data_IF_197337806650
#
_entry.id   IF_197337806650
#
_cell.length_a   1.000
_cell.length_b   1.000
_cell.length_c   1.000
_cell.angle_alpha   90.00
_cell.angle_beta   90.00
_cell.angle_gamma   90.00
#
_symmetry.space_group_name_H-M   'P 1'
#
loop_
_entity.id
_entity.type
_entity.pdbx_description
1 polymer ?
#
# COMPACT_ATOMS: atom_id res chain seq x y z
N UNK A 1 3.55 3.31 15.82
CA UNK A 1 5.06 3.90 15.24
C UNK A 1 5.95 3.35 16.22
N UNK A 2 6.94 2.90 15.46
CA UNK A 2 8.47 2.45 16.26
C UNK A 2 9.35 3.41 16.50
N UNK A 3 10.33 3.69 17.13
CA UNK A 3 10.89 4.86 17.70
C UNK A 3 12.28 3.51 17.86
N UNK A 4 13.93 4.52 17.43
CA UNK A 4 14.98 3.98 17.80
C UNK A 4 14.92 3.97 19.18
N UNK A 5 15.30 2.97 19.89
CA UNK A 5 15.53 2.87 21.86
C UNK A 5 17.07 2.35 21.93
N UNK A 6 17.38 3.10 22.98
CA UNK A 6 18.35 2.27 23.97
C UNK A 6 17.54 1.08 24.74
N UNK A 7 17.86 -0.11 24.61
CA UNK A 7 17.52 -1.28 25.21
C UNK A 7 17.73 -1.19 27.22
N UNK A 8 16.55 -1.03 27.43
CA UNK A 8 16.22 -1.69 29.05
C UNK A 8 16.67 0.81 29.35
N UNK A 9 16.64 1.54 28.52
CA UNK A 9 17.32 2.49 28.97
C UNK A 9 18.24 2.47 29.98
N UNK A 10 19.05 1.96 28.91
CA UNK A 10 20.40 0.97 29.62
C UNK A 10 21.50 2.01 29.55
N UNK A 11 22.29 2.86 30.30
CA UNK A 11 23.55 3.82 30.05
C UNK A 11 24.80 3.15 30.01
N UNK A 12 25.28 2.17 29.28
CA UNK A 12 26.59 1.68 29.50
C UNK A 12 27.24 1.43 28.00
N UNK A 13 28.53 1.46 27.79
CA UNK A 13 28.84 1.09 26.59
C UNK A 13 28.82 -0.46 26.20
N UNK A 14 28.13 -0.57 25.41
CA UNK A 14 27.94 -1.56 24.15
C UNK A 14 26.49 -1.95 24.50
N UNK A 15 25.66 -1.08 25.46
CA UNK A 15 23.77 -1.12 25.22
C UNK A 15 23.59 -1.46 24.08
N UNK A 16 22.46 -2.21 23.96
CA UNK A 16 21.94 -2.77 21.95
C UNK A 16 21.01 -1.51 22.07
N UNK A 17 21.01 -0.73 20.76
CA UNK A 17 19.68 -0.15 19.96
C UNK A 17 18.46 -1.38 19.93
N UNK A 18 17.22 -1.07 20.01
CA UNK A 18 16.46 -1.93 19.29
C UNK A 18 15.59 -0.76 18.63
N UNK A 19 14.14 -1.41 18.30
CA UNK A 19 12.50 -0.96 18.10
C UNK A 19 12.39 -0.66 18.91
N UNK A 20 11.21 0.54 19.55
CA UNK A 20 9.87 -0.04 20.46
C UNK A 20 8.78 0.76 20.02
N UNK A 21 7.73 0.87 20.10
CA UNK A 21 7.26 1.60 20.63
C UNK A 21 6.94 2.72 21.01
N UNK A 22 6.91 3.51 20.08
CA UNK A 22 7.03 5.45 20.54
C UNK A 22 6.29 5.68 21.56
N UNK A 23 7.37 5.87 23.06
CA UNK A 23 6.90 6.56 24.06
C UNK A 23 7.03 7.81 24.57
N UNK A 24 6.06 8.80 24.44
CA UNK A 24 6.17 10.46 24.42
C UNK A 24 7.39 10.76 25.45
N UNK A 25 8.17 11.55 25.47
CA UNK A 25 9.40 12.29 26.49
C UNK A 25 9.79 11.18 27.38
N UNK A 26 10.08 10.03 26.68
CA UNK A 26 10.92 8.45 26.90
C UNK A 26 12.09 9.13 26.81
N UNK A 27 12.96 9.35 27.64
CA UNK A 27 14.66 9.27 27.47
C UNK A 27 15.36 8.47 26.61
N UNK A 28 14.75 7.12 26.90
CA UNK A 28 15.79 5.55 26.38
C UNK A 28 15.59 6.25 24.64
N UNK A 29 14.41 7.08 23.71
CA UNK A 29 13.77 6.76 22.63
C UNK A 29 14.22 8.07 21.96
N UNK A 30 15.41 9.11 22.76
CA UNK A 30 15.33 10.31 22.11
C UNK A 30 16.81 10.45 21.94
N UNK A 31 17.20 10.98 20.32
CA UNK A 31 18.01 11.03 19.82
C UNK A 31 18.62 12.86 19.57
N UNK A 32 20.00 12.98 19.21
CA UNK A 32 20.87 14.54 18.47
C UNK A 32 21.23 14.14 17.59
N UNK A 33 21.49 14.46 16.49
CA UNK A 33 22.45 14.69 16.11
C UNK A 33 22.94 16.08 15.57
N UNK A 34 24.12 16.47 15.37
CA UNK A 34 24.78 17.30 15.08
C UNK A 34 25.90 17.59 13.73
N UNK A 35 25.20 18.86 12.39
CA UNK A 35 25.89 18.10 11.28
C UNK A 35 27.19 18.36 11.62
N UNK A 36 27.59 19.53 12.56
CA UNK A 36 28.93 19.68 12.60
C UNK A 36 30.48 18.57 13.21
N UNK A 37 29.72 17.70 13.69
CA UNK A 37 30.72 16.29 14.21
C UNK A 37 29.88 15.62 13.55
N UNK A 38 28.75 15.08 12.82
CA UNK A 38 28.17 13.40 12.64
C UNK A 38 27.87 12.83 14.05
N UNK A 39 27.80 13.45 15.13
CA UNK A 39 27.74 11.91 16.31
C UNK A 39 26.07 12.43 16.20
N UNK A 40 25.25 10.77 16.61
CA UNK A 40 24.47 10.53 16.97
C UNK A 40 23.62 10.31 18.29
N UNK A 41 24.04 11.27 19.30
CA UNK A 41 23.96 11.24 20.62
C UNK A 41 22.42 10.77 21.39
N UNK A 42 23.16 9.75 22.33
CA UNK A 42 21.39 9.45 23.35
C UNK A 42 21.27 10.97 24.21
N UNK A 43 19.87 11.08 23.92
CA UNK A 43 19.80 12.71 24.73
C UNK A 43 19.64 12.36 26.26
N UNK A 44 19.58 11.01 26.76
CA UNK A 44 19.41 11.21 27.93
C UNK A 44 20.73 11.21 28.89
N UNK A 45 21.81 11.05 28.02
CA UNK A 45 23.07 10.81 28.55
C UNK A 45 24.18 11.01 27.34
N UNK A 46 24.47 12.69 26.93
CA UNK A 46 25.28 12.93 25.22
C UNK A 46 26.51 12.56 26.04
N UNK A 47 27.26 11.86 26.56
CA UNK A 47 28.41 11.21 26.29
C UNK A 47 28.31 10.05 25.52
N UNK A 48 26.80 9.43 25.38
CA UNK A 48 27.13 8.15 24.32
C UNK A 48 26.33 8.95 23.30
N UNK A 49 26.47 8.08 22.42
CA UNK A 49 26.60 8.06 20.94
C UNK A 49 26.19 6.27 20.49
N UNK A 50 25.56 6.57 19.47
CA UNK A 50 25.44 5.20 18.08
C UNK A 50 26.61 5.24 17.38
N UNK A 51 27.11 3.79 17.80
CA UNK A 51 27.93 2.90 17.57
C UNK A 51 28.02 1.94 16.93
N UNK A 52 28.36 1.71 16.01
CA UNK A 52 28.78 0.06 15.28
C UNK A 52 29.81 -1.02 16.02
N UNK A 53 29.49 -2.15 16.26
CA UNK A 53 30.10 -3.01 17.56
C UNK A 53 31.25 -3.22 16.68
N UNK A 54 32.37 -3.25 17.56
CA UNK A 54 34.02 -3.47 16.99
C UNK A 54 34.13 -2.65 15.76
N UNK A 55 33.71 -1.37 15.42
CA UNK A 55 33.40 -0.95 13.88
C UNK A 55 33.86 -1.69 13.09
N UNK A 56 32.93 -2.58 12.97
CA UNK A 56 33.15 -4.03 11.55
C UNK A 56 31.51 -3.63 10.91
N UNK A 57 32.29 -3.58 9.47
CA UNK A 57 30.86 -3.20 8.17
C UNK A 57 30.65 -4.30 7.95
N UNK A 58 30.32 -5.36 8.75
CA UNK A 58 29.77 -6.75 8.26
C UNK A 58 28.41 -6.89 8.49
N UNK A 59 27.43 -6.95 7.06
CA UNK A 59 26.10 -6.48 7.25
C UNK A 59 25.42 -7.73 8.53
N UNK A 60 24.98 -7.17 9.46
CA UNK A 60 24.26 -7.91 10.22
C UNK A 60 24.80 -7.60 11.51
N UNK A 61 25.91 -6.74 11.17
CA UNK A 61 26.56 -6.41 12.78
C UNK A 61 25.83 -5.21 13.98
N UNK A 62 25.97 -5.48 14.65
CA UNK A 62 24.81 -4.82 15.61
C UNK A 62 25.25 -3.21 16.09
N UNK A 63 24.58 -2.34 15.77
CA UNK A 63 24.27 -1.04 16.42
C UNK A 63 24.18 -0.90 18.18
N UNK A 64 24.99 -0.51 18.19
CA UNK A 64 24.70 -0.30 20.06
C UNK A 64 24.86 1.30 20.47
N UNK A 65 25.01 1.91 21.56
CA UNK A 65 25.54 3.01 22.07
C UNK A 65 27.10 2.92 22.73
N UNK A 66 28.18 3.74 22.87
CA UNK A 66 29.24 3.83 23.38
C UNK A 66 29.50 5.16 23.92
N UNK A 67 30.64 5.20 24.55
CA UNK A 67 31.06 6.60 25.05
C UNK A 67 31.38 7.56 23.30
N UNK A 68 31.02 8.61 23.27
CA UNK A 68 31.47 9.30 22.10
C UNK A 68 33.04 9.60 21.92
N UNK A 69 33.57 9.25 20.91
CA UNK A 69 34.95 9.46 20.33
C UNK A 69 34.97 10.29 19.38
N UNK A 70 35.47 11.43 19.57
CA UNK A 70 35.81 12.30 18.66
C UNK A 70 37.11 12.21 17.77
N UNK A 71 37.47 10.96 17.99
CA UNK A 71 38.76 10.06 16.39
C UNK A 71 37.35 10.32 15.30
N UNK A 72 37.56 10.92 14.17
CA UNK A 72 37.17 11.29 13.07
C UNK A 72 37.40 9.96 12.49
N UNK A 73 35.28 9.90 11.83
CA UNK A 73 34.96 8.06 11.15
C UNK A 73 34.19 6.90 12.11
N UNK A 74 35.08 6.86 13.38
CA UNK A 74 34.30 5.36 13.60
C UNK A 74 32.27 5.48 14.61
N UNK A 75 32.44 6.59 15.01
CA UNK A 75 30.98 6.17 15.06
C UNK A 75 29.87 7.51 15.03
N UNK A 76 29.97 8.28 13.98
CA UNK A 76 29.66 9.48 12.84
C UNK A 76 28.91 8.89 12.31
N UNK A 77 27.61 9.51 11.69
CA UNK A 77 26.67 9.25 11.09
C UNK A 77 26.18 10.32 9.93
N UNK A 78 26.03 10.35 8.73
CA UNK A 78 25.02 11.12 7.95
C UNK A 78 23.70 10.70 8.21
N UNK A 79 22.76 12.25 8.73
CA UNK A 79 21.94 11.89 8.54
C UNK A 79 20.81 12.90 7.71
N UNK A 80 19.77 12.52 7.21
CA UNK A 80 19.07 13.45 5.63
C UNK A 80 18.67 14.36 6.20
N UNK A 81 19.15 15.38 5.76
CA UNK A 81 18.62 16.71 5.62
C UNK A 81 17.44 17.05 5.27
N UNK A 82 16.56 16.57 4.66
CA UNK A 82 14.80 16.65 5.05
C UNK A 82 14.20 16.20 6.19
N UNK A 83 14.98 15.30 7.07
CA UNK A 83 14.40 14.70 8.14
C UNK A 83 13.74 13.33 7.88
N UNK A 84 13.68 13.14 6.39
CA UNK A 84 13.41 11.62 5.92
C UNK A 84 14.38 10.72 5.41
N UNK A 85 15.01 9.80 5.85
CA UNK A 85 15.93 9.17 5.61
C UNK A 85 16.69 8.14 5.96
N UNK A 86 18.17 7.83 4.80
CA UNK A 86 18.22 6.99 5.69
C UNK A 86 19.92 7.77 6.36
N UNK A 87 19.80 6.63 7.80
CA UNK A 87 21.20 6.88 8.33
C UNK A 87 22.34 6.43 7.89
N UNK A 88 23.28 6.99 7.45
CA UNK A 88 23.95 6.54 6.86
C UNK A 88 25.65 6.41 7.45
N UNK A 89 26.58 5.46 7.88
CA UNK A 89 27.60 4.88 8.59
C UNK A 89 28.44 6.00 7.90
N UNK A 90 29.37 7.04 8.16
CA UNK A 90 30.07 7.93 7.45
C UNK A 90 31.17 7.51 7.16
N UNK A 91 31.95 6.32 7.82
CA UNK A 91 33.24 5.70 7.78
C UNK A 91 32.49 4.71 6.34
N UNK A 92 31.29 4.00 6.38
CA UNK A 92 30.71 3.03 5.74
C UNK A 92 29.96 3.43 4.64
N UNK A 93 29.52 4.21 3.76
CA UNK A 93 28.57 5.11 3.33
C UNK A 93 27.81 3.82 2.17
N UNK A 94 28.40 2.76 2.10
CA UNK A 94 27.29 1.49 1.82
C UNK A 94 26.55 1.42 2.60
N UNK A 95 27.12 1.42 4.00
CA UNK A 95 26.03 1.06 5.47
C UNK A 95 24.89 1.99 6.37
N UNK A 96 24.07 1.59 6.24
CA UNK A 96 22.67 1.86 6.70
C UNK A 96 22.04 1.05 7.84
N UNK A 97 21.90 2.02 9.08
CA UNK A 97 21.46 1.76 9.74
C UNK A 97 19.73 0.75 9.86
N UNK A 98 19.65 -0.18 9.96
CA UNK A 98 18.91 -1.08 9.64
C UNK A 98 17.82 -1.76 10.83
N UNK A 99 16.51 -1.78 10.40
CA UNK A 99 15.55 -3.20 11.54
C UNK A 99 16.16 -4.11 10.98
N UNK A 100 16.15 -5.12 11.79
CA UNK A 100 16.98 -6.55 11.59
C UNK A 100 15.88 -7.09 11.21
N UNK A 101 15.90 -8.24 9.72
CA UNK A 101 15.43 -8.82 8.99
C UNK A 101 13.83 -8.50 8.93
N UNK A 102 13.52 -7.03 8.50
CA UNK A 102 12.43 -6.33 8.37
C UNK A 102 11.23 -6.76 9.69
N UNK A 103 11.90 -7.21 11.01
CA UNK A 103 10.81 -7.44 12.14
C UNK A 103 10.33 -6.18 12.73
N UNK A 104 9.60 -6.09 12.53
CA UNK A 104 8.43 -4.66 13.62
C UNK A 104 8.12 -5.19 14.77
N UNK A 105 8.71 -6.17 15.86
CA UNK A 105 8.31 -6.49 16.74
C UNK A 105 9.35 -5.86 17.83
N UNK A 106 8.57 -5.12 18.93
CA UNK A 106 9.21 -4.72 19.86
C UNK A 106 10.26 -5.19 20.48
N UNK A 107 11.61 -5.23 20.57
CA UNK A 107 12.50 -5.35 21.35
C UNK A 107 13.47 -5.74 19.95
N UNK A 108 13.41 -5.73 18.61
CA UNK A 108 13.97 -6.33 17.91
C UNK A 108 15.38 -5.43 17.72
N UNK A 109 16.19 -6.30 17.31
CA UNK A 109 17.98 -5.15 17.23
C UNK A 109 17.68 -4.34 15.63
N UNK A 110 18.58 -3.56 16.27
CA UNK A 110 19.44 -2.50 15.11
C UNK A 110 20.51 -2.91 14.62
N UNK A 111 20.64 -2.87 13.22
CA UNK A 111 22.11 -3.45 12.66
C UNK A 111 22.63 -2.79 11.82
N UNK A 112 23.81 -2.67 11.08
CA UNK A 112 23.98 -2.12 9.70
C UNK A 112 23.71 -3.11 8.69
N UNK A 113 23.28 -2.88 7.39
CA UNK A 113 22.63 -3.88 6.26
C UNK A 113 23.62 -2.78 5.13
N UNK A 114 24.06 -3.18 4.18
CA UNK A 114 24.28 -2.49 2.80
C UNK A 114 22.89 -2.23 2.48
N UNK A 115 23.49 -0.38 2.69
CA UNK A 115 22.48 0.16 2.15
C UNK A 115 21.46 -0.06 0.58
N UNK A 116 20.18 -0.58 0.29
CA UNK A 116 19.91 -0.93 -0.65
C UNK A 116 18.34 -0.19 -0.53
N UNK A 117 17.65 -0.19 -1.63
CA UNK A 117 16.81 0.41 -1.98
C UNK A 117 16.09 0.03 -3.25
N UNK A 118 14.46 -0.12 -3.20
CA UNK A 118 13.76 0.78 -1.57
C UNK A 118 13.85 -0.22 -1.12
N UNK A 119 14.17 -0.05 0.54
CA UNK A 119 13.87 -0.52 1.78
C UNK A 119 13.74 -0.20 2.99
N UNK A 120 12.42 -0.28 3.88
CA UNK A 120 11.88 0.55 4.86
C UNK A 120 12.26 0.51 5.77
N UNK A 121 12.87 -0.39 6.47
CA UNK A 121 13.65 -1.07 7.44
C UNK A 121 15.05 0.18 7.45
N UNK A 122 15.30 0.57 6.26
CA UNK A 122 16.55 1.28 6.63
C UNK A 122 16.20 3.10 6.14
N UNK A 123 15.36 3.40 6.58
CA UNK A 123 14.38 4.34 6.14
C UNK A 123 13.91 5.35 7.61
N UNK A 124 14.36 6.31 8.40
CA UNK A 124 14.15 7.03 9.34
C UNK A 124 13.69 8.31 9.44
N UNK A 125 13.38 8.72 10.44
CA UNK A 125 12.27 10.09 10.37
C UNK A 125 13.29 10.90 12.10
N UNK A 126 13.99 11.28 10.98
CA UNK A 126 14.66 12.06 12.61
C UNK A 126 14.30 13.99 12.38
N UNK A 127 14.45 14.35 13.23
CA UNK A 127 14.17 15.83 13.92
C UNK A 127 12.58 16.28 13.24
N UNK A 128 11.50 15.18 12.98
CA UNK A 128 10.21 15.34 13.04
C UNK A 128 9.45 15.10 13.98
N UNK A 129 9.87 14.87 15.23
CA UNK A 129 9.03 14.94 15.96
C UNK A 129 8.84 16.94 16.67
N UNK A 130 8.44 17.65 16.40
CA UNK A 130 8.76 18.86 16.85
C UNK A 130 8.34 19.00 18.38
N UNK A 131 9.75 19.38 18.73
CA UNK A 131 9.36 19.84 20.48
C UNK A 131 8.15 20.99 20.33
N UNK A 132 7.25 20.51 20.89
CA UNK A 132 6.13 21.75 21.65
C UNK A 132 6.89 22.82 22.36
N UNK A 133 6.83 23.84 21.80
CA UNK A 133 7.12 24.92 22.79
C UNK A 133 6.47 25.28 23.60
N UNK A 134 7.22 25.89 24.70
CA UNK A 134 5.81 26.35 25.72
C UNK A 134 4.93 27.38 25.60
N UNK A 135 3.51 27.34 25.92
CA UNK A 135 2.80 28.13 24.91
C UNK A 135 2.98 29.53 25.65
N UNK A 136 3.24 30.39 24.15
CA UNK A 136 2.92 31.95 24.49
C UNK A 136 1.40 32.14 24.50
N UNK A 137 0.50 33.09 25.29
CA UNK A 137 -0.46 33.14 25.46
C UNK A 137 -1.27 33.27 24.17
N UNK A 138 -2.14 32.74 24.00
CA UNK A 138 -2.92 32.67 22.66
C UNK A 138 -4.01 33.34 22.76
N UNK A 139 -3.74 34.24 21.11
CA UNK A 139 -4.73 34.32 19.93
C UNK A 139 -5.11 33.28 19.00
N UNK A 140 -6.62 33.22 18.89
CA UNK A 140 -7.24 32.04 17.98
C UNK A 140 -6.73 32.00 16.46
N UNK A 141 -5.73 31.22 16.02
CA UNK A 141 -5.95 30.06 14.96
C UNK A 141 -6.46 29.02 14.60
N UNK A 142 -7.09 28.36 13.65
CA UNK A 142 -8.13 27.24 13.89
C UNK A 142 -7.27 26.29 14.03
N UNK A 143 -7.73 25.27 15.07
CA UNK A 143 -7.09 23.88 14.99
C UNK A 143 -8.05 23.24 14.73
N UNK A 144 -8.89 23.18 13.70
CA UNK A 144 -9.67 22.41 13.19
C UNK A 144 -8.67 21.04 12.46
N UNK A 145 -9.11 20.09 12.64
CA UNK A 145 -8.61 18.95 11.43
C UNK A 145 -9.05 18.99 9.92
N UNK A 146 -8.13 19.43 9.39
CA UNK A 146 -8.83 19.61 7.28
C UNK A 146 -9.58 18.22 7.38
N UNK A 147 -10.88 18.53 6.94
CA UNK A 147 -11.78 17.24 6.34
C UNK A 147 -12.41 17.48 5.03
N UNK A 148 -12.39 16.80 4.24
CA UNK A 148 -12.45 16.58 2.91
C UNK A 148 -13.68 15.73 2.51
N UNK A 149 -14.70 16.03 2.31
CA UNK A 149 -15.67 15.20 1.65
C UNK A 149 -16.57 15.15 0.59
N UNK A 150 -16.83 14.16 -0.42
CA UNK A 150 -17.45 14.40 -1.60
C UNK A 150 -16.54 13.75 -2.85
N UNK A 151 -16.67 13.66 -3.80
CA UNK A 151 -15.87 13.27 -5.10
C UNK A 151 -14.56 13.30 -4.98
N UNK A 152 -13.36 12.62 -5.62
CA UNK A 152 -11.59 13.18 -6.04
C UNK A 152 -12.19 13.04 -7.38
N UNK A 153 -11.97 14.32 -7.91
CA UNK A 153 -11.99 14.61 -9.15
C UNK A 153 -10.67 14.90 -10.07
N UNK A 154 -10.62 14.43 -10.92
CA UNK A 154 -8.93 14.44 -11.68
C UNK A 154 -9.37 16.15 -11.87
N UNK A 155 -8.17 16.79 -12.06
CA UNK A 155 -8.06 18.72 -12.15
C UNK A 155 -8.35 18.79 -13.63
N UNK A 156 -7.60 18.12 -14.77
CA UNK A 156 -7.24 18.53 -16.22
C UNK A 156 -8.85 17.89 -17.10
N UNK A 157 -9.60 16.95 -16.11
CA UNK A 157 -10.46 15.95 -16.56
C UNK A 157 -11.58 16.16 -15.22
N UNK A 158 -12.08 17.02 -15.15
CA UNK A 158 -13.34 17.32 -13.85
C UNK A 158 -14.62 16.55 -14.20
N UNK A 159 -15.20 16.02 -15.37
CA UNK A 159 -15.83 15.21 -15.31
C UNK A 159 -15.59 13.42 -15.20
N UNK A 160 -14.21 13.43 -15.13
CA UNK A 160 -13.98 12.30 -14.15
C UNK A 160 -13.75 12.19 -12.29
N UNK A 161 -14.24 11.30 -12.06
CA UNK A 161 -14.12 10.79 -10.26
C UNK A 161 -13.20 9.53 -10.46
N UNK A 162 -12.76 9.24 -9.00
CA UNK A 162 -12.14 8.19 -8.57
C UNK A 162 -14.09 7.39 -8.22
N UNK A 163 -13.90 5.96 -8.65
CA UNK A 163 -14.84 4.67 -8.43
C UNK A 163 -14.22 3.97 -8.02
N UNK A 164 -14.67 3.66 -6.75
CA UNK A 164 -15.21 2.04 -6.58
C UNK A 164 -15.71 0.86 -7.62
N UNK A 165 -14.58 0.20 -7.80
CA UNK A 165 -14.91 -0.21 -9.27
C UNK A 165 -16.31 -1.68 -9.21
N UNK A 166 -17.33 -1.28 -10.18
CA UNK A 166 -18.77 -1.97 -9.89
C UNK A 166 -19.14 -1.80 -8.86
N UNK A 167 -18.82 -0.39 -7.54
CA UNK A 167 -19.39 -0.67 -6.30
C UNK A 167 -19.13 -1.54 -5.69
N UNK A 168 -18.27 -2.19 -5.42
CA UNK A 168 -18.03 -4.03 -4.82
C UNK A 168 -17.13 -3.23 -3.75
N UNK A 169 -17.45 -3.75 -2.19
CA UNK A 169 -17.08 -3.80 -1.18
C UNK A 169 -16.49 -5.01 -0.70
N UNK A 170 -15.41 -5.19 -1.64
CA UNK A 170 -14.61 -6.14 -1.56
C UNK A 170 -12.88 -5.88 -1.12
N UNK A 171 -12.44 -6.42 0.09
CA UNK A 171 -10.98 -6.57 0.07
C UNK A 171 -10.25 -6.41 -1.38
N UNK A 172 -9.09 -5.53 -1.90
CA UNK A 172 -8.39 -6.08 -3.19
C UNK A 172 -9.40 -5.42 -4.19
N UNK A 173 -10.42 -5.09 -4.21
CA UNK A 173 -11.33 -3.95 -5.37
C UNK A 173 -10.69 -3.39 -6.19
N UNK A 174 -10.45 -3.21 -7.01
CA UNK A 174 -9.78 -2.54 -7.77
C UNK A 174 -10.86 -0.69 -7.88
N UNK A 175 -9.69 0.16 -7.63
CA UNK A 175 -9.92 1.70 -8.01
C UNK A 175 -10.14 2.13 -9.81
N UNK A 176 -10.94 3.03 -9.86
CA UNK A 176 -10.91 3.01 -11.04
C UNK A 176 -11.23 5.04 -11.58
N UNK A 177 -11.29 5.65 -12.38
CA UNK A 177 -11.76 6.36 -13.05
C UNK A 177 -12.80 6.40 -13.58
N UNK A 178 -14.11 6.74 -13.39
CA UNK A 178 -14.99 6.85 -14.28
C UNK A 178 -15.89 8.42 -14.54
N UNK A 179 -16.91 9.09 -15.65
CA UNK A 179 -17.52 9.91 -15.13
C UNK A 179 -18.12 10.05 -14.19
N UNK A 180 -17.66 11.22 -13.58
CA UNK A 180 -18.54 12.06 -11.79
C UNK A 180 -20.00 11.90 -12.09
N UNK A 181 -21.11 11.24 -11.42
CA UNK A 181 -22.12 10.59 -11.40
C UNK A 181 -22.39 11.90 -10.64
N UNK A 182 -23.72 12.11 -10.48
CA UNK A 182 -23.80 12.77 -9.24
C UNK A 182 -24.60 11.96 -7.67
N UNK A 183 -24.20 12.12 -6.59
CA UNK A 183 -24.39 11.24 -5.30
C UNK A 183 -24.33 10.03 -5.46
N UNK A 184 -23.69 9.46 -6.43
CA UNK A 184 -23.19 8.07 -6.83
C UNK A 184 -22.72 7.64 -6.15
N UNK A 185 -23.17 6.79 -4.95
CA UNK A 185 -22.07 6.19 -3.97
C UNK A 185 -20.14 5.67 -3.90
N UNK A 186 -20.91 4.67 -4.96
CA UNK A 186 -19.22 4.36 -5.64
C UNK A 186 -18.17 5.26 -5.62
N UNK A 187 -18.77 6.59 -5.45
CA UNK A 187 -17.72 7.90 -5.90
C UNK A 187 -17.69 9.08 -5.19
N UNK A 188 -18.24 8.21 -3.40
CA UNK A 188 -17.99 9.33 -2.45
C UNK A 188 -17.12 9.24 -1.66
N UNK A 189 -16.25 9.96 -1.04
CA UNK A 189 -15.03 9.81 -0.41
C UNK A 189 -15.04 10.69 1.03
N UNK A 190 -14.51 10.47 1.90
CA UNK A 190 -14.28 11.39 2.94
C UNK A 190 -12.65 11.11 3.37
N UNK A 191 -11.92 12.07 4.08
CA UNK A 191 -10.87 12.11 4.47
C UNK A 191 -10.90 12.67 5.51
N UNK A 192 -9.74 12.98 6.34
CA UNK A 192 -9.78 13.31 7.70
C UNK A 192 -8.20 13.44 7.92
N UNK A 193 -7.50 14.39 8.28
CA UNK A 193 -6.34 14.88 8.23
C UNK A 193 -5.78 14.30 9.59
N UNK A 194 -6.72 13.42 10.83
CA UNK A 194 -6.49 12.93 11.98
C UNK A 194 -6.50 11.21 11.76
N UNK A 195 -6.66 11.27 10.72
CA UNK A 195 -6.05 9.24 10.42
C UNK A 195 -5.70 9.65 9.05
N UNK A 196 -5.61 10.63 8.30
CA UNK A 196 -5.27 10.48 7.00
C UNK A 196 -6.03 9.77 5.92
N UNK A 197 -6.42 8.99 6.14
CA UNK A 197 -7.40 7.56 5.60
C UNK A 197 -7.99 8.21 4.71
N UNK A 198 -8.36 7.69 3.40
CA UNK A 198 -9.33 8.12 2.30
C UNK A 198 -10.33 7.03 2.41
N UNK A 199 -11.78 7.50 3.35
CA UNK A 199 -12.41 6.63 3.68
C UNK A 199 -13.62 6.45 2.23
N UNK A 200 -13.93 5.43 1.67
CA UNK A 200 -15.07 5.19 1.28
C UNK A 200 -16.29 5.36 1.72
N UNK A 201 -16.90 6.71 1.53
CA UNK A 201 -18.16 6.84 2.19
C UNK A 201 -19.30 6.27 2.60
N UNK A 202 -19.87 5.37 1.50
CA UNK A 202 -20.50 4.91 1.62
C UNK A 202 -20.11 2.83 2.38
N UNK A 203 -19.04 2.99 2.95
CA UNK A 203 -18.55 1.80 3.50
C UNK A 203 -17.38 2.18 4.39
N UNK A 204 -17.09 2.91 5.25
CA UNK A 204 -16.34 3.52 5.99
C UNK A 204 -15.87 2.79 6.58
N UNK A 205 -15.78 1.16 6.64
CA UNK A 205 -14.75 0.11 6.95
C UNK A 205 -13.60 -0.12 5.68
N UNK A 206 -13.60 0.67 4.68
CA UNK A 206 -12.85 0.49 3.42
C UNK A 206 -12.34 1.78 3.23
N UNK A 207 -11.07 2.17 2.84
CA UNK A 207 -10.26 2.75 3.03
C UNK A 207 -9.41 2.56 1.09
N UNK A 208 -9.00 3.81 0.68
CA UNK A 208 -8.15 3.34 -0.73
C UNK A 208 -6.59 3.30 -0.19
N UNK A 209 -5.91 2.06 -1.07
CA UNK A 209 -4.92 1.55 -0.09
C UNK A 209 -3.66 1.14 -1.66
N UNK A 210 -2.86 1.07 -1.42
CA UNK A 210 -1.89 0.97 -2.04
C UNK A 210 -1.12 -0.81 -1.82
N UNK A 211 -1.65 -1.24 -3.16
CA UNK A 211 -1.66 -2.87 -2.84
C UNK A 211 -0.09 -3.65 -2.63
N UNK A 212 -0.53 -4.37 -1.31
CA UNK A 212 0.75 -5.02 -0.83
C UNK A 212 1.91 -4.08 -0.51
N UNK A 213 1.54 -3.05 -0.07
CA UNK A 213 2.53 -1.90 0.20
C UNK A 213 3.90 -1.79 -0.69
N UNK A 214 3.59 -2.16 -2.44
CA UNK A 214 4.31 -1.75 -3.23
C UNK A 214 4.35 -0.25 -3.69
N UNK A 215 5.87 -0.22 -4.16
CA UNK A 215 6.17 1.26 -3.90
C UNK A 215 6.84 1.94 -5.63
N UNK A 216 6.47 0.70 -5.97
CA UNK A 216 7.26 0.22 -7.33
C UNK A 216 5.75 1.27 -8.67
N UNK A 217 6.42 2.60 -8.87
CA UNK A 217 5.84 3.01 -10.26
C UNK A 217 4.76 2.03 -10.87
N UNK A 218 3.63 2.02 -11.13
CA UNK A 218 2.77 1.38 -11.69
C UNK A 218 2.10 0.24 -10.86
N UNK A 219 2.45 0.55 -9.46
CA UNK A 219 1.48 -0.21 -8.63
C UNK A 219 0.32 -0.15 -8.29
N UNK A 220 -0.75 -0.84 -8.49
CA UNK A 220 -2.51 -0.53 -8.54
C UNK A 220 -2.67 0.21 -6.50
N UNK A 221 -3.67 1.25 -7.04
CA UNK A 221 -4.97 1.21 -6.14
C UNK A 221 -6.13 0.62 -6.09
N UNK A 222 -5.71 0.31 -4.91
CA UNK A 222 -7.26 -0.36 -4.62
C UNK A 222 -8.04 -0.30 -3.03
N UNK A 223 -9.31 -0.67 -3.15
CA UNK A 223 -9.94 -0.61 -2.02
C UNK A 223 -9.58 -2.05 -1.16
N UNK A 224 -9.62 -1.46 0.09
CA UNK A 224 -9.15 -2.77 1.31
C UNK A 224 -9.54 -1.75 2.79
N UNK A 225 -9.71 -2.84 3.76
CA UNK A 225 -10.49 -2.55 5.06
C UNK A 225 -9.26 -1.78 5.74
N UNK A 226 -10.06 -1.11 6.53
CA UNK A 226 -9.21 0.18 7.28
C UNK A 226 -8.72 -0.34 8.45
N UNK A 227 -8.94 -1.54 8.90
CA UNK A 227 -8.45 -1.77 10.52
C UNK A 227 -7.24 -2.16 10.58
N UNK A 228 -6.13 -2.43 9.55
CA UNK A 228 -5.06 -2.03 9.06
C UNK A 228 -4.56 -0.81 10.36
N UNK A 229 -3.84 -1.00 11.03
CA UNK A 229 -2.86 0.32 11.70
C UNK A 229 -1.16 0.48 10.78
N UNK A 230 -1.60 0.31 9.53
CA UNK A 230 -0.19 0.32 8.63
C UNK A 230 -0.34 1.21 7.29
N UNK A 231 0.46 1.90 7.06
CA UNK A 231 0.70 3.20 6.26
C UNK A 231 0.36 3.06 4.84
N UNK A 232 -0.06 1.83 4.24
CA UNK A 232 -0.80 1.77 2.88
C UNK A 232 -1.96 2.56 2.59
N UNK A 233 -2.54 2.94 3.47
CA UNK A 233 -4.15 3.77 3.28
C UNK A 233 -4.03 5.08 3.50
N UNK A 234 -2.95 5.50 4.07
CA UNK A 234 -2.35 7.04 4.54
C UNK A 234 -2.07 7.49 3.62
N UNK A 235 -2.73 8.79 3.06
CA UNK A 235 -2.49 9.82 2.16
C UNK A 235 -2.27 11.14 2.70
N UNK A 236 -1.90 12.02 2.01
CA UNK A 236 -1.86 13.05 2.57
C UNK A 236 -2.63 13.97 1.18
N UNK A 237 -3.63 15.10 2.02
CA UNK A 237 -4.46 15.80 1.02
C UNK A 237 -4.26 17.51 1.14
N UNK A 238 -4.00 18.22 0.47
CA UNK A 238 -3.42 19.67 0.66
C UNK A 238 -5.10 20.27 1.24
N UNK A 239 -5.10 20.90 2.03
CA UNK A 239 -6.24 21.67 3.10
C UNK A 239 -7.25 22.71 2.12
N UNK A 240 -6.82 23.02 0.75
CA UNK A 240 -7.13 23.50 -0.32
C UNK A 240 -8.14 22.33 -0.65
N UNK A 241 -7.46 21.07 -0.39
CA UNK A 241 -8.68 19.75 -1.26
C UNK A 241 -7.95 20.04 -2.85
N UNK A 242 -7.00 21.06 -3.57
CA UNK A 242 -6.56 20.68 -4.55
C UNK A 242 -5.05 20.36 -4.25
N UNK A 243 -4.52 19.37 -5.57
CA UNK A 243 -3.18 19.00 -5.90
C UNK A 243 -2.98 17.54 -6.18
N UNK A 244 -1.64 17.03 -5.55
CA UNK A 244 -1.50 15.73 -5.51
C UNK A 244 -2.00 14.92 -4.06
N UNK A 245 -2.71 13.63 -4.74
CA UNK A 245 -2.83 13.12 -3.46
C UNK A 245 -1.34 11.86 -3.08
N UNK A 246 -1.14 12.09 -2.03
CA UNK A 246 0.63 12.00 -1.48
C UNK A 246 0.46 10.65 -0.73
N UNK A 247 1.00 9.32 -1.02
CA UNK A 247 1.28 8.32 -0.30
C UNK A 247 1.95 8.91 1.08
N UNK A 248 1.42 8.65 2.35
CA UNK A 248 1.90 8.68 3.36
C UNK A 248 3.42 7.87 3.88
N UNK A 249 3.37 6.93 3.30
CA UNK A 249 4.67 5.86 3.51
C UNK A 249 5.51 5.99 2.52
N UNK A 250 5.41 7.15 1.37
CA UNK A 250 6.12 6.90 0.36
C UNK A 250 5.83 8.47 -0.37
N UNK A 251 6.60 10.10 0.71
CA UNK A 251 5.87 11.13 -0.14
C UNK A 251 6.67 11.31 -1.48
N UNK A 252 7.66 10.61 -2.11
CA UNK A 252 8.03 10.68 -3.43
C UNK A 252 6.68 9.94 -4.33
N UNK A 253 5.94 9.25 -3.72
CA UNK A 253 4.58 8.56 -4.49
C UNK A 253 3.35 9.09 -4.37
N UNK A 254 2.88 9.44 -5.17
CA UNK A 254 1.55 10.35 -5.63
C UNK A 254 0.66 9.27 -6.43
N UNK A 255 -0.80 9.60 -5.86
CA UNK A 255 -2.06 9.05 -6.77
C UNK A 255 -2.32 9.08 -8.29
N UNK A 256 -2.24 8.43 -8.94
CA UNK A 256 -1.94 8.66 -10.27
C UNK A 256 -2.93 7.53 -11.02
N UNK A 257 -3.36 8.51 -12.04
CA UNK A 257 -4.33 8.22 -13.54
C UNK A 257 -3.32 7.42 -14.09
N UNK A 258 -3.41 6.26 -14.41
CA UNK A 258 -2.93 4.81 -14.85
C UNK A 258 -2.77 5.28 -16.50
N UNK A 259 -1.12 5.26 -16.71
CA UNK A 259 -0.78 5.59 -18.28
C UNK A 259 -1.62 6.80 -18.96
N UNK A 260 -1.97 8.02 -17.94
CA UNK A 260 -3.02 9.18 -19.17
C UNK A 260 -3.97 8.50 -19.42
N UNK A 261 -4.52 7.56 -18.87
CA UNK A 261 -5.87 7.07 -19.87
C UNK A 261 -7.02 8.06 -19.28
N UNK A 262 -7.83 8.32 -20.10
CA UNK A 262 -9.18 8.93 -19.60
C UNK A 262 -10.73 8.29 -19.61
N UNK A 263 -10.32 6.97 -20.37
CA UNK A 263 -11.81 6.21 -20.52
C UNK A 263 -12.04 5.61 -19.19
N UNK A 264 -13.44 5.42 -19.35
CA UNK A 264 -13.42 4.87 -18.01
C UNK A 264 -13.35 3.85 -17.64
N UNK A 265 -13.21 3.51 -16.14
CA UNK A 265 -12.56 2.23 -16.05
C UNK A 265 -11.13 1.87 -16.07
N UNK A 266 -10.29 3.29 -16.75
CA UNK A 266 -8.82 3.46 -16.67
C UNK A 266 -9.07 3.65 -14.89
N UNK A 267 -7.54 2.51 -14.70
CA UNK A 267 -7.06 2.14 -13.45
C UNK A 267 -6.42 3.10 -12.26
N UNK A 268 -6.88 2.89 -11.11
CA UNK A 268 -5.47 3.99 -10.37
C UNK A 268 -4.15 3.43 -10.58
N UNK A 269 -3.09 3.69 -9.99
CA UNK A 269 -1.71 3.70 -9.56
C UNK A 269 -0.85 4.33 -8.48
N UNK A 270 -0.39 4.17 -8.12
CA UNK A 270 1.19 4.91 -7.51
C UNK A 270 1.91 5.00 -8.72
N UNK A 271 2.35 6.32 -8.34
CA UNK A 271 3.98 6.71 -9.32
C UNK A 271 4.28 7.49 -8.65
N UNK A 272 5.88 7.76 -8.85
CA UNK A 272 6.66 8.89 -8.83
C UNK A 272 6.23 10.70 -8.63
N UNK A 273 5.94 11.16 -7.87
CA UNK A 273 5.41 13.19 -7.71
C UNK A 273 5.90 13.29 -8.70
N UNK A 274 5.65 13.48 -10.13
CA UNK A 274 6.08 14.59 -11.17
C UNK A 274 5.64 16.07 -10.77
N UNK A 275 6.20 17.26 -10.95
CA UNK A 275 5.87 18.60 -10.56
C UNK A 275 4.95 18.78 -12.04
N UNK A 276 3.91 19.06 -11.90
CA UNK A 276 2.59 20.07 -13.25
C UNK A 276 2.65 18.44 -14.17
N UNK A 277 2.56 17.31 -13.77
CA UNK A 277 2.33 15.85 -14.41
C UNK A 277 0.83 16.09 -14.29
N UNK A 278 -0.18 15.98 -14.87
CA UNK A 278 -1.36 16.49 -14.99
C UNK A 278 -2.06 14.64 -14.52
N UNK A 279 -2.11 13.75 -14.73
CA UNK A 279 -2.84 12.89 -14.07
C UNK A 279 -2.55 12.73 -12.78
N UNK A 280 -1.71 13.47 -12.34
CA UNK A 280 -1.42 13.15 -10.67
C UNK A 280 -2.20 14.29 -9.68
N UNK A 281 -2.77 14.96 -10.58
CA UNK A 281 -3.15 16.47 -9.88
C UNK A 281 -5.00 16.76 -9.44
N UNK A 282 -5.47 16.17 -8.65
CA UNK A 282 -7.02 16.49 -8.07
C UNK A 282 -7.68 17.08 -7.22
N UNK A 283 -8.71 17.11 -7.54
CA UNK A 283 -9.99 17.88 -6.16
C UNK A 283 -10.77 17.37 -5.78
N UNK A 284 -10.11 17.47 -4.20
CA UNK A 284 -11.17 16.72 -3.29
C UNK A 284 -12.31 17.43 -2.75
N UNK A 285 -13.54 17.16 -2.96
CA UNK A 285 -14.73 17.58 -2.31
C UNK A 285 -15.20 18.77 -2.46
N UNK A 286 -14.81 18.82 -4.38
CA UNK A 286 -15.83 19.88 -4.67
C UNK A 286 -17.17 19.25 -5.82
N UNK A 287 -17.76 20.71 -5.19
CA UNK A 287 -19.22 20.63 -6.61
C UNK A 287 -19.13 21.20 -7.83
N UNK A 288 -18.94 20.37 -8.80
CA UNK A 288 -18.50 20.96 -9.99
C UNK A 288 -19.67 19.97 -11.10
N UNK A 289 -20.24 20.53 -12.34
CA UNK A 289 -20.76 20.10 -13.11
C UNK A 289 -20.94 18.67 -13.17
N UNK A 290 -21.71 17.81 -13.05
CA UNK A 290 -22.28 16.87 -13.10
C UNK A 290 -22.68 16.34 -14.45
N UNK A 291 -21.89 15.11 -15.10
CA UNK A 291 -23.11 14.16 -16.05
C UNK A 291 -24.42 14.46 -15.62
N UNK A 292 -25.05 14.51 -16.50
CA UNK A 292 -26.56 14.06 -16.02
C UNK A 292 -26.70 12.29 -15.50
N UNK A 293 -26.75 12.30 -14.23
CA UNK A 293 -27.20 11.04 -14.10
C UNK A 293 -27.48 10.38 -15.14
N UNK A 294 -27.10 8.84 -15.48
CA UNK A 294 -27.42 7.88 -16.19
C UNK A 294 -28.81 7.34 -15.04
N UNK A 295 -30.40 7.34 -15.95
CA UNK A 295 -31.40 6.39 -15.17
C UNK A 295 -30.91 5.64 -14.14
N UNK A 296 -31.27 5.64 -13.03
CA UNK A 296 -30.78 5.46 -11.86
C UNK A 296 -30.38 4.13 -11.65
N UNK A 297 -28.97 3.15 -11.69
CA UNK A 297 -28.74 1.96 -11.85
C UNK A 297 -30.28 1.10 -10.73
N UNK A 298 -31.55 0.94 -11.62
CA UNK A 298 -32.40 0.16 -11.25
C UNK A 298 -31.00 -1.03 -11.08
N UNK A 299 -30.57 -1.51 -9.66
CA UNK A 299 -30.02 -3.06 -9.59
C UNK A 299 -31.19 -3.80 -9.64
N UNK A 300 -30.59 -4.73 -11.16
CA UNK A 300 -32.27 -5.14 -11.82
C UNK A 300 -31.88 -6.22 -10.01
N UNK A 301 -33.57 -6.39 -10.28
CA UNK A 301 -34.16 -6.52 -8.81
C UNK A 301 -33.25 -7.54 -8.09
N UNK A 302 -32.88 -7.65 -6.66
CA UNK A 302 -32.02 -8.44 -5.79
C UNK A 302 -31.77 -9.59 -7.10
N UNK A 303 -30.82 -9.71 -8.20
CA UNK A 303 -30.30 -11.26 -8.15
C UNK A 303 -29.90 -12.19 -6.43
N UNK A 304 -31.31 -12.65 -5.87
CA UNK A 304 -31.85 -13.68 -6.30
C UNK A 304 -31.71 -14.25 -7.31
N UNK A 305 -30.51 -15.27 -7.16
CA UNK A 305 -30.68 -16.19 -8.78
C UNK A 305 -32.27 -16.50 -8.32
N UNK A 306 -32.51 -16.28 -9.69
CA UNK A 306 -33.27 -17.32 -10.24
C UNK A 306 -32.15 -18.50 -10.15
N UNK A 307 -32.52 -19.67 -9.20
CA UNK A 307 -31.43 -20.98 -9.79
C UNK A 307 -31.20 -20.79 -11.19
N UNK A 308 -29.83 -20.39 -11.67
CA UNK A 308 -29.59 -20.49 -13.36
C UNK A 308 -29.56 -21.93 -13.19
N UNK A 309 -30.87 -22.90 -14.07
CA UNK A 309 -31.14 -23.84 -14.41
C UNK A 309 -30.34 -25.02 -13.19
N UNK A 310 -31.20 -25.30 -12.18
CA UNK A 310 -29.90 -26.10 -10.98
C UNK A 310 -29.39 -26.87 -12.31
N UNK A 311 -27.87 -27.72 -11.89
CA UNK A 311 -27.62 -27.87 -13.12
C UNK A 311 -28.19 -29.01 -13.19
N UNK A 312 -28.74 -30.01 -14.47
CA UNK A 312 -29.28 -30.49 -14.14
C UNK A 312 -28.10 -32.35 -13.85
N UNK A 313 -28.53 -32.80 -13.21
CA UNK A 313 -27.16 -33.86 -12.60
C UNK A 313 -27.05 -34.31 -14.09
N UNK A 314 -25.10 -34.46 -13.58
CA UNK A 314 -25.07 -34.69 -14.81
C UNK A 314 -24.33 -33.34 -16.07
N UNK A 315 -24.95 -32.50 -15.94
CA UNK A 315 -24.13 -31.08 -16.41
C UNK A 315 -22.96 -30.48 -15.88
N UNK A 316 -21.55 -30.45 -16.00
CA UNK A 316 -21.00 -29.32 -15.58
C UNK A 316 -21.10 -27.46 -15.87
N UNK A 317 -20.78 -26.98 -14.98
CA UNK A 317 -20.59 -25.29 -15.21
C UNK A 317 -19.33 -25.26 -15.76
N UNK A 318 -18.95 -24.39 -16.84
CA UNK A 318 -17.72 -24.13 -17.51
C UNK A 318 -17.62 -22.92 -17.55
N UNK A 319 -16.13 -22.50 -17.07
CA UNK A 319 -15.70 -20.83 -17.57
C UNK A 319 -14.37 -21.01 -17.61
N UNK A 320 -14.20 -19.88 -18.76
CA UNK A 320 -12.79 -19.59 -19.12
C UNK A 320 -12.19 -18.28 -18.78
N UNK A 321 -11.20 -18.14 -18.14
CA UNK A 321 -10.35 -16.96 -18.30
C UNK A 321 -8.90 -16.41 -18.01
N UNK A 322 -8.68 -15.65 -18.58
CA UNK A 322 -6.96 -15.13 -19.02
C UNK A 322 -6.10 -16.28 -18.09
N UNK A 323 -5.17 -16.73 -19.11
CA UNK A 323 -4.22 -17.67 -18.15
C UNK A 323 -3.40 -16.54 -16.58
N UNK A 324 -2.90 -17.33 -15.53
CA UNK A 324 -2.29 -16.48 -14.47
C UNK A 324 -0.64 -16.83 -14.78
N UNK A 325 -0.06 -16.04 -14.78
CA UNK A 325 1.40 -16.55 -15.14
C UNK A 325 2.43 -16.50 -16.46
N UNK A 326 1.14 -16.18 -17.66
CA UNK A 326 1.41 -16.65 -18.80
C UNK A 326 1.51 -15.20 -19.60
N UNK A 327 3.11 -15.44 -20.18
CA UNK A 327 3.54 -14.14 -21.04
C UNK A 327 2.86 -13.85 -22.20
N UNK A 328 2.28 -14.68 -23.03
CA UNK A 328 1.38 -14.90 -23.81
C UNK A 328 0.01 -14.51 -23.54
N UNK A 329 -1.09 -13.85 -24.68
CA UNK A 329 -1.97 -13.85 -24.99
C UNK A 329 -2.76 -15.51 -25.50
N UNK A 330 -1.85 -16.40 -25.72
CA UNK A 330 -2.24 -17.89 -26.26
C UNK A 330 -2.72 -18.65 -25.25
N UNK A 331 -2.69 -18.35 -23.83
CA UNK A 331 -2.61 -19.30 -22.64
C UNK A 331 -4.60 -18.41 -22.03
N UNK A 332 -5.38 -19.70 -21.42
CA UNK A 332 -6.29 -19.98 -20.75
C UNK A 332 -6.41 -20.20 -20.00
N UNK A 333 -7.23 -20.10 -18.58
CA UNK A 333 -7.53 -20.77 -17.27
C UNK A 333 -9.12 -21.46 -17.88
N UNK A 334 -8.85 -22.60 -17.84
CA UNK A 334 -10.31 -23.63 -18.13
C UNK A 334 -10.71 -24.21 -16.74
N UNK A 335 -11.74 -23.91 -16.20
CA UNK A 335 -12.13 -24.33 -15.35
C UNK A 335 -13.52 -25.10 -15.31
N UNK A 336 -13.82 -25.76 -14.68
CA UNK A 336 -15.03 -27.05 -14.53
C UNK A 336 -15.84 -27.42 -13.23
N UNK A 337 -16.81 -26.91 -12.91
CA UNK A 337 -17.54 -27.18 -11.22
C UNK A 337 -18.32 -28.35 -11.95
N UNK A 338 -17.98 -29.42 -10.90
CA UNK A 338 -19.05 -30.04 -11.28
C UNK A 338 -19.78 -30.52 -9.78
N UNK A 339 -21.23 -31.83 -10.19
CA UNK A 339 -21.44 -32.33 -8.60
C UNK A 339 -20.94 -33.45 -8.61
N UNK A 340 -20.44 -33.92 -7.31
CA UNK A 340 -19.61 -35.09 -6.99
C UNK A 340 -17.90 -35.26 -7.30
N UNK A 341 -17.51 -36.11 -7.18
CA UNK A 341 -15.86 -36.25 -7.60
C UNK A 341 -14.93 -36.05 -8.97
N UNK A 342 -14.55 -36.01 -8.84
CA UNK A 342 -13.52 -34.70 -10.65
C UNK A 342 -13.71 -36.42 -11.31
N UNK A 343 -14.08 -35.89 -12.39
CA UNK A 343 -14.14 -36.97 -13.72
C UNK A 343 -12.26 -37.55 -13.81
N UNK A 344 -12.59 -38.58 -14.53
CA UNK A 344 -11.21 -39.39 -14.36
C UNK A 344 -10.05 -38.51 -15.18
N UNK A 345 -10.41 -37.06 -15.77
CA UNK A 345 -9.04 -36.40 -16.38
C UNK A 345 -7.77 -35.58 -15.90
N UNK A 346 -7.26 -35.29 -16.16
CA UNK A 346 -5.87 -34.64 -15.63
C UNK A 346 -6.08 -33.33 -15.55
N UNK A 347 -6.29 -33.05 -14.28
CA UNK A 347 -6.35 -31.57 -14.02
C UNK A 347 -4.97 -30.93 -13.16
N UNK A 348 -4.94 -29.59 -13.48
CA UNK A 348 -4.01 -28.71 -12.63
C UNK A 348 -4.05 -29.03 -11.12
N UNK A 349 -5.32 -28.79 -10.97
CA UNK A 349 -6.05 -28.58 -9.75
C UNK A 349 -7.32 -28.72 -9.71
N UNK A 350 -7.69 -29.59 -8.96
CA UNK A 350 -9.03 -30.20 -8.52
C UNK A 350 -9.01 -30.45 -7.09
N UNK A 351 -10.48 -28.97 -6.58
CA UNK A 351 -10.81 -29.24 -4.90
C UNK A 351 -12.35 -28.83 -4.93
N UNK A 352 -12.52 -29.59 -3.49
CA UNK A 352 -14.18 -29.34 -3.13
C UNK A 352 -14.36 -28.04 -2.71
N UNK A 353 -15.50 -27.64 -2.59
CA UNK A 353 -15.66 -26.54 -1.83
C UNK A 353 -15.41 -26.73 -0.45
N UNK A 354 -14.96 -25.82 0.14
CA UNK A 354 -15.03 -25.90 2.03
C UNK A 354 -15.97 -25.06 2.62
N UNK A 355 -17.05 -24.41 2.67
CA UNK A 355 -17.49 -23.33 2.97
C UNK A 355 -18.95 -23.34 2.46
N UNK A 356 -19.22 -23.10 1.25
CA UNK A 356 -20.51 -23.24 0.87
C UNK A 356 -20.20 -24.04 -0.85
N UNK A 357 -21.66 -24.81 -1.23
CA UNK A 357 -21.69 -25.85 -2.45
C UNK A 357 -20.29 -27.10 -2.22
N UNK A 358 -20.84 -27.67 -1.01
CA UNK A 358 -19.78 -28.55 -0.46
C UNK A 358 -19.93 -29.99 -1.24
N UNK A 359 -21.08 -30.09 -1.86
CA UNK A 359 -21.87 -30.94 -3.18
C UNK A 359 -20.28 -30.98 -3.86
N UNK A 360 -19.59 -29.39 -4.53
CA UNK A 360 -19.28 -29.72 -5.51
C UNK A 360 -18.02 -29.39 -5.87
N UNK A 361 -17.19 -29.98 -6.85
CA UNK A 361 -15.98 -29.74 -7.38
C UNK A 361 -15.69 -28.82 -8.01
N UNK A 362 -14.61 -28.02 -8.14
CA UNK A 362 -13.57 -26.98 -8.84
C UNK A 362 -12.40 -27.82 -9.09
N UNK A 363 -12.58 -28.31 -10.31
CA UNK A 363 -10.95 -28.05 -11.35
C UNK A 363 -10.65 -27.61 -12.61
N UNK A 364 -9.57 -26.90 -12.80
CA UNK A 364 -9.05 -26.32 -13.09
C UNK A 364 -7.62 -26.66 -13.73
N UNK A 365 -7.51 -26.34 -15.14
CA UNK A 365 -5.95 -26.27 -15.86
C UNK A 365 -6.15 -25.25 -17.02
N UNK A 366 -4.17 -24.66 -16.91
CA UNK A 366 -3.96 -23.88 -18.07
C UNK A 366 -4.01 -24.75 -19.81
N UNK A 367 -4.46 -24.16 -20.43
CA UNK A 367 -4.85 -24.56 -21.54
C UNK A 367 -3.95 -23.09 -22.51
N UNK A 368 -2.85 -24.11 -23.88
CA UNK A 368 -2.52 -23.22 -25.09
C UNK A 368 -3.69 -23.31 -26.03
N UNK A 369 -4.17 -22.43 -26.47
CA UNK A 369 -4.92 -22.06 -27.93
C UNK A 369 -4.30 -21.91 -28.69
N UNK A 370 -3.47 -22.25 -29.35
CA UNK A 370 -3.51 -22.07 -30.88
C UNK A 370 -4.68 -21.32 -31.69
N UNK A 371 -3.89 -20.78 -33.00
CA UNK A 371 -4.28 -20.12 -33.92
C UNK A 371 -5.92 -20.45 -34.19
N UNK A 372 -5.87 -21.67 -34.93
CA UNK A 372 -7.30 -22.42 -34.46
C UNK A 372 -8.36 -22.29 -33.42
N UNK A 373 -7.73 -22.31 -32.47
CA UNK A 373 -8.52 -23.12 -31.30
C UNK A 373 -7.71 -23.81 -30.41
N UNK A 374 -8.57 -24.35 -29.15
CA UNK A 374 -7.89 -25.76 -28.90
C UNK A 374 -9.48 -25.68 -28.44
N UNK A 375 -9.53 -27.54 -28.08
CA UNK A 375 -10.94 -28.33 -27.42
C UNK A 375 -10.77 -28.78 -26.53
N UNK A 376 -11.50 -28.89 -25.57
CA UNK A 376 -11.59 -29.84 -24.03
C UNK A 376 -12.85 -30.34 -24.00
N UNK A 377 -12.53 -31.46 -23.08
CA UNK A 377 -13.57 -32.19 -22.72
C UNK A 377 -13.96 -32.30 -21.16
N UNK A 378 -14.75 -32.27 -20.95
CA UNK A 378 -15.82 -32.63 -19.66
C UNK A 378 -16.66 -33.37 -19.69
N UNK A 379 -16.49 -34.62 -18.96
CA UNK A 379 -17.64 -35.62 -19.67
C UNK A 379 -17.81 -36.22 -20.79
N UNK A 380 -19.17 -35.85 -21.54
CA UNK A 380 -19.91 -36.08 -22.07
C UNK A 380 -19.89 -34.58 -23.14
N UNK A 381 -19.17 -33.52 -22.63
CA UNK A 381 -18.88 -32.00 -23.40
C UNK A 381 -17.91 -31.80 -24.00
N UNK A 382 -18.25 -31.39 -25.43
CA UNK A 382 -17.05 -31.23 -25.87
C UNK A 382 -16.98 -29.51 -25.95
N UNK A 383 -16.06 -28.63 -25.55
CA UNK A 383 -15.95 -27.17 -25.27
C UNK A 383 -15.28 -26.74 -26.63
N UNK A 384 -14.83 -26.56 -27.56
CA UNK A 384 -14.42 -25.62 -28.12
C UNK A 384 -13.77 -23.93 -27.82
N UNK A 385 -12.37 -23.74 -27.87
CA UNK A 385 -12.19 -22.88 -27.06
C UNK A 385 -11.46 -21.50 -28.19
N UNK A 386 -11.66 -20.33 -28.67
CA UNK A 386 -10.73 -20.05 -29.40
C UNK A 386 -10.73 -18.47 -28.62
N UNK A 387 -10.01 -17.68 -29.16
CA UNK A 387 -8.78 -16.66 -28.92
C UNK A 387 -9.25 -15.75 -29.90
N UNK A 388 -9.50 -14.68 -30.28
CA UNK A 388 -9.80 -13.80 -31.61
C UNK A 388 -8.21 -13.55 -32.24
N UNK A 389 -7.93 -13.52 -33.18
CA UNK A 389 -6.97 -12.89 -33.60
C UNK A 389 -6.48 -11.51 -33.34
N UNK A 390 -5.43 -11.20 -32.88
CA UNK A 390 -5.18 -10.00 -32.10
C UNK A 390 -4.65 -9.09 -33.04
#
# INVERSE_FOLDING_TARGET
EKCLDVKDGLGKNGAHLQIWDCVKGQASMTFSWDQADGLLRWKKDPRFCVDIRDHKATNGNYAQIWECHQVASKATFAVDPTGVGRIIWSLHPEQCLDVRDKNWVNGNYIQIWQCIGPDMDQIWMFGIVPAMPPPPTPLPLPTTPSKHEGTIRWATHPEKCFDVKDSLAQDGNRMDIWDCVKDQASMQFTWDSADGKIHWKAHPQFCVDVRNHRDANGNSVQLWSCDQVVSEAIFSVDPSGKGRIVWALHPEQCLDVRDHGNSNGQGLQIWTCIPGDKDQEFHFGFEGTYAPAPPPYVPPPHYVPTPGPELAPGRPDIRVSKGHYTRGYDAVRFSAITHGPSPPYQWDYTSTFKHRWQDKTLSSRILNVGSWGTTERVGDLTVDIKIPEQ
#
